data_IF_758557371080
#
_entry.id   IF_758557371080
#
_cell.length_a   1.000
_cell.length_b   1.000
_cell.length_c   1.000
_cell.angle_alpha   90.00
_cell.angle_beta   90.00
_cell.angle_gamma   90.00
#
_symmetry.space_group_name_H-M   'P 1'
#
loop_
_entity.id
_entity.type
_entity.pdbx_description
1 polymer ?
#
# COMPACT_ATOMS: atom_id res chain seq x y z
N UNK A 1 14.84 1.96 20.48
CA UNK A 1 13.96 1.44 20.07
C UNK A 1 14.46 1.01 18.72
N UNK A 2 14.54 -0.38 18.20
CA UNK A 2 14.57 -0.54 16.96
C UNK A 2 13.50 -0.46 16.41
N UNK A 3 13.66 0.11 15.56
CA UNK A 3 12.49 0.55 14.73
C UNK A 3 12.61 -0.36 13.32
N UNK A 4 11.66 -1.98 13.25
CA UNK A 4 12.09 -2.20 12.53
C UNK A 4 11.44 -1.71 10.73
N UNK A 5 12.25 -2.01 10.46
CA UNK A 5 12.02 -0.94 8.81
C UNK A 5 11.95 -1.71 8.11
N UNK A 6 10.85 -1.48 7.39
CA UNK A 6 10.22 -2.31 6.25
C UNK A 6 10.96 -2.79 5.52
N UNK A 7 10.80 -4.17 5.29
CA UNK A 7 12.22 -4.68 3.90
C UNK A 7 12.30 -3.59 2.72
N UNK A 8 13.65 -3.63 2.34
CA UNK A 8 13.69 -3.04 1.44
C UNK A 8 13.26 -3.28 0.01
N UNK A 9 12.62 -4.53 -0.21
CA UNK A 9 11.70 -4.95 -1.34
C UNK A 9 10.39 -4.55 -1.38
N UNK A 10 10.01 -4.42 -0.33
CA UNK A 10 8.50 -3.86 0.23
C UNK A 10 8.05 -2.81 -1.01
N UNK A 11 8.75 -1.81 -1.10
CA UNK A 11 8.51 -0.82 -1.88
C UNK A 11 8.80 -1.24 -3.33
N UNK A 12 8.95 -1.94 -3.76
CA UNK A 12 9.13 -2.38 -4.89
C UNK A 12 7.75 -3.48 -5.94
N UNK A 13 6.93 -4.14 -4.52
CA UNK A 13 5.94 -4.88 -4.85
C UNK A 13 4.31 -4.28 -4.95
N UNK A 14 3.65 -5.01 -5.94
CA UNK A 14 2.87 -4.17 -6.58
C UNK A 14 1.25 -3.32 -5.36
N UNK A 15 0.51 -2.99 -5.36
CA UNK A 15 -0.10 -2.90 -4.73
C UNK A 15 -1.21 -4.33 -4.24
N UNK A 16 -1.48 -5.27 -5.21
CA UNK A 16 -2.27 -6.00 -4.81
C UNK A 16 -1.37 -7.04 -3.87
N UNK A 17 0.21 -7.51 -4.05
CA UNK A 17 0.63 -8.25 -3.37
C UNK A 17 0.77 -7.08 -1.53
N UNK A 18 0.71 -5.85 -1.89
CA UNK A 18 1.39 -5.42 -0.12
C UNK A 18 -0.42 -5.58 0.76
N UNK A 19 -1.43 -5.35 -0.61
CA UNK A 19 -2.53 -6.03 0.16
C UNK A 19 -2.77 -6.90 0.62
N UNK A 20 -2.08 -8.09 0.25
CA UNK A 20 -2.71 -9.29 0.25
C UNK A 20 -1.60 -10.06 1.67
N UNK A 21 -0.47 -8.71 2.07
CA UNK A 21 0.41 -8.88 3.10
C UNK A 21 -0.26 -8.46 4.04
N UNK A 22 -0.98 -7.02 3.88
CA UNK A 22 -1.81 -6.57 4.61
C UNK A 22 -3.04 -7.57 5.60
N UNK A 23 -3.64 -8.37 4.50
CA UNK A 23 -4.79 -9.28 4.75
C UNK A 23 -4.25 -10.33 5.85
N UNK A 24 -3.11 -10.91 5.63
CA UNK A 24 -2.52 -12.15 5.88
C UNK A 24 -1.99 -11.45 7.77
N UNK A 25 -1.26 -10.54 7.48
CA UNK A 25 -1.13 -9.78 8.81
C UNK A 25 -2.04 -9.69 9.83
N UNK A 26 -3.11 -9.08 8.98
CA UNK A 26 -4.34 -9.00 9.59
C UNK A 26 -5.03 -10.33 10.56
N UNK A 27 -5.20 -11.53 9.49
CA UNK A 27 -5.64 -12.60 9.68
C UNK A 27 -4.55 -12.93 11.13
N UNK A 28 -3.80 -13.46 10.99
CA UNK A 28 -2.84 -13.19 11.79
C UNK A 28 -2.82 -12.74 13.27
N UNK A 29 -2.69 -11.38 13.31
CA UNK A 29 -2.74 -10.45 14.45
C UNK A 29 -4.46 -10.73 15.17
N UNK A 30 -5.24 -11.16 14.19
CA UNK A 30 -6.88 -11.34 14.97
C UNK A 30 -6.84 -12.78 15.82
N UNK A 31 -5.64 -14.09 15.49
CA UNK A 31 -5.23 -15.17 15.85
C UNK A 31 -4.98 -14.99 17.44
N UNK A 32 -4.06 -14.21 17.54
CA UNK A 32 -3.33 -13.30 18.50
C UNK A 32 -4.00 -13.32 20.46
N UNK A 33 -3.26 -14.06 20.97
CA UNK A 33 -4.31 -13.98 21.94
C UNK A 33 -3.77 -12.74 23.33
N UNK A 34 -1.85 -12.70 22.46
CA UNK A 34 -1.68 -11.39 23.42
C UNK A 34 -0.88 -10.20 22.93
N UNK A 35 -1.33 -9.34 22.71
CA UNK A 35 -1.64 -8.33 22.27
C UNK A 35 0.26 -7.62 22.51
N UNK A 36 0.59 -7.57 23.53
CA UNK A 36 2.36 -7.24 23.77
C UNK A 36 3.29 -7.79 23.20
N UNK A 37 2.86 -9.22 22.62
CA UNK A 37 3.64 -10.14 21.64
C UNK A 37 3.59 -9.32 20.19
N UNK A 38 2.43 -8.88 19.80
CA UNK A 38 1.78 -8.78 18.60
C UNK A 38 2.37 -7.09 18.12
N UNK A 39 2.85 -5.97 19.42
CA UNK A 39 3.38 -4.47 18.82
C UNK A 39 3.72 -4.28 17.63
N UNK A 40 5.22 -5.13 17.73
CA UNK A 40 5.97 -5.06 16.52
C UNK A 40 5.37 -5.28 14.94
N UNK A 41 4.19 -6.03 15.08
CA UNK A 41 3.06 -6.66 14.07
C UNK A 41 2.29 -5.33 13.58
N UNK A 42 2.07 -5.40 14.62
CA UNK A 42 0.79 -3.71 14.17
C UNK A 42 1.42 -2.32 13.89
N UNK A 43 3.06 -2.26 14.67
CA UNK A 43 3.59 -1.42 13.75
C UNK A 43 4.12 -1.36 12.50
N UNK A 44 4.34 -2.58 12.06
CA UNK A 44 4.59 -3.12 10.58
C UNK A 44 3.27 -3.03 10.03
N UNK A 45 2.00 -3.67 10.43
CA UNK A 45 0.89 -3.11 9.54
C UNK A 45 0.49 -1.83 8.93
N UNK A 46 0.47 -1.04 10.53
CA UNK A 46 0.65 0.48 10.24
C UNK A 46 1.35 1.20 9.09
N UNK A 47 2.56 1.25 9.00
CA UNK A 47 3.96 1.35 8.12
C UNK A 47 2.71 0.49 6.79
N UNK A 48 2.84 -0.38 6.60
CA UNK A 48 2.56 -1.10 5.36
C UNK A 48 1.17 -0.63 5.11
N UNK A 49 -0.30 -0.57 5.35
CA UNK A 49 -1.00 0.42 4.88
C UNK A 49 -0.76 1.78 4.96
N UNK A 50 0.05 2.54 5.13
CA UNK A 50 0.32 3.82 5.13
C UNK A 50 1.29 3.89 3.55
N UNK A 51 2.26 2.59 3.31
CA UNK A 51 2.69 2.60 1.65
C UNK A 51 1.45 2.25 0.80
N UNK A 52 0.51 1.46 0.69
CA UNK A 52 -0.56 1.24 0.26
C UNK A 52 -1.24 2.97 -0.16
N UNK A 53 -1.31 3.44 0.83
CA UNK A 53 -2.23 4.15 0.64
C UNK A 53 -1.60 5.36 -0.55
N UNK A 54 -0.13 5.62 -0.25
CA UNK A 54 0.49 6.17 -1.17
C UNK A 54 0.80 5.83 -2.35
N UNK A 55 1.02 4.69 -2.57
CA UNK A 55 1.02 3.85 -4.09
C UNK A 55 -0.71 4.24 -4.60
N UNK A 56 -1.81 3.66 -3.88
CA UNK A 56 -3.35 4.24 -4.67
C UNK A 56 -2.80 5.10 -4.72
N UNK A 57 -3.01 6.15 -4.05
CA UNK A 57 -3.06 7.34 -4.51
C UNK A 57 -1.75 8.44 -5.86
N UNK A 58 -0.87 7.82 -5.67
CA UNK A 58 0.03 7.85 -7.30
C UNK A 58 -0.68 7.11 -8.10
N UNK A 59 -1.26 6.05 -8.30
CA UNK A 59 -1.81 5.18 -9.12
C UNK A 59 -2.78 5.95 -9.61
N UNK A 60 -3.80 6.25 -8.76
CA UNK A 60 -4.72 7.11 -9.11
C UNK A 60 -5.14 8.57 -9.75
N UNK A 61 -3.82 8.93 -9.14
CA UNK A 61 -3.24 10.39 -10.06
C UNK A 61 -2.82 10.40 -11.33
N UNK A 62 -2.25 9.31 -11.77
CA UNK A 62 -1.59 8.95 -13.13
C UNK A 62 -2.38 8.94 -14.00
N UNK A 63 -3.41 7.66 -13.62
CA UNK A 63 -4.53 7.17 -13.76
C UNK A 63 -5.38 8.67 -14.47
N UNK A 64 -6.07 9.34 -14.06
CA UNK A 64 -6.47 10.66 -13.95
C UNK A 64 -5.67 11.84 -14.56
N UNK A 65 -4.33 12.02 -14.71
CA UNK A 65 -3.58 12.62 -15.83
C UNK A 65 -3.43 12.38 -17.00
N UNK A 66 -3.47 10.76 -17.18
CA UNK A 66 -2.90 10.29 -18.36
C UNK A 66 -4.48 10.16 -19.14
N UNK A 67 -5.64 9.54 -18.43
CA UNK A 67 -7.06 9.33 -18.96
C UNK A 67 -7.86 11.55 -19.52
N UNK A 68 -6.96 12.31 -19.02
CA UNK A 68 -6.99 13.94 -19.74
C UNK A 68 -6.65 14.45 -20.63
N UNK A 69 -5.49 13.76 -20.64
CA UNK A 69 -4.35 14.00 -21.89
C UNK A 69 -4.77 13.03 -23.29
N UNK A 70 -5.22 11.95 -23.08
CA UNK A 70 -6.52 11.22 -23.76
C UNK A 70 -7.40 11.85 -24.49
N UNK A 71 -8.27 12.36 -23.57
CA UNK A 71 -9.42 12.90 -23.95
C UNK A 71 -9.05 14.45 -24.74
N UNK A 72 -7.81 15.55 -24.39
CA UNK A 72 -7.52 16.49 -25.22
C UNK A 72 -7.16 16.43 -26.49
N UNK A 73 -6.20 15.17 -26.48
CA UNK A 73 -5.96 14.86 -28.14
C UNK A 73 -7.00 14.16 -28.75
N UNK A 74 -8.15 13.57 -28.17
CA UNK A 74 -9.29 13.11 -28.93
C UNK A 74 -10.03 14.88 -29.68
N UNK A 75 -10.00 15.51 -28.61
CA UNK A 75 -10.62 16.86 -28.75
C UNK A 75 -10.19 17.35 -29.92
N UNK A 76 -8.53 17.59 -30.24
CA UNK A 76 -7.78 18.33 -31.02
C UNK A 76 -8.05 17.62 -32.02
N UNK A 77 -8.27 16.49 -32.23
CA UNK A 77 -8.35 16.03 -33.62
C UNK A 77 -9.45 15.73 -34.29
N UNK A 78 -11.03 16.73 -33.84
CA UNK A 78 -12.04 17.14 -33.97
C UNK A 78 -12.03 18.57 -34.81
#
# INVERSE_FOLDING_TARGET
MNEKILPDDIESKSLSELTDIADRLIQELENKKNLEESIDDYQYLIKLNNLIEKKFQKNSKNITESTKLKIEELTKKI
#
